data_IF_685170984467
#
_entry.id   IF_685170984467
#
_cell.length_a   1.000
_cell.length_b   1.000
_cell.length_c   1.000
_cell.angle_alpha   90.00
_cell.angle_beta   90.00
_cell.angle_gamma   90.00
#
_symmetry.space_group_name_H-M   'P 1'
#
loop_
_entity.id
_entity.type
_entity.pdbx_description
1 polymer ?
#
# COMPACT_ATOMS: atom_id res chain seq x y z
N UNK A 1 -5.03 -22.24 -0.59
CA UNK A 1 -6.12 -21.41 -1.25
C UNK A 1 -5.52 -19.97 -2.66
N UNK A 2 -6.38 -20.69 -3.64
CA UNK A 2 -5.86 -20.10 -4.99
C UNK A 2 -6.50 -18.25 -4.86
N UNK A 3 -5.84 -17.54 -4.39
CA UNK A 3 -6.16 -16.22 -4.66
C UNK A 3 -6.28 -15.55 -6.13
N UNK A 4 -7.66 -15.80 -6.63
CA UNK A 4 -7.73 -15.17 -8.03
C UNK A 4 -7.64 -13.80 -7.78
N UNK A 5 -6.34 -12.99 -8.14
CA UNK A 5 -5.95 -11.89 -8.06
C UNK A 5 -6.88 -10.85 -9.02
N UNK A 6 -8.13 -11.34 -9.34
CA UNK A 6 -8.79 -10.84 -10.64
C UNK A 6 -9.06 -9.17 -9.68
N UNK A 7 -8.33 -8.01 -9.83
CA UNK A 7 -9.01 -6.97 -9.82
C UNK A 7 -9.02 -6.63 -8.21
N UNK A 8 -8.74 -7.62 -8.27
CA UNK A 8 -8.61 -7.54 -5.58
C UNK A 8 -7.42 -7.06 -5.04
N UNK A 9 -7.65 -5.68 -4.48
CA UNK A 9 -6.70 -5.19 -3.68
C UNK A 9 -6.36 -5.74 -1.85
N UNK A 10 -5.36 -6.33 -1.59
CA UNK A 10 -4.74 -6.18 0.16
C UNK A 10 -4.49 -5.30 0.39
N UNK A 11 -4.73 -4.58 1.96
CA UNK A 11 -4.28 -3.54 2.41
C UNK A 11 -4.17 -4.45 3.62
N UNK A 12 -2.61 -3.74 4.17
CA UNK A 12 -2.11 -3.81 5.69
C UNK A 12 -1.95 -2.76 6.15
N UNK A 13 -2.13 -3.08 7.47
CA UNK A 13 -1.86 -2.14 8.12
C UNK A 13 -0.35 -2.04 8.52
N UNK A 14 0.51 -0.92 8.68
CA UNK A 14 1.80 -0.67 8.69
C UNK A 14 2.71 -0.90 7.60
N UNK A 15 4.08 -1.04 7.66
CA UNK A 15 4.87 -1.13 6.56
C UNK A 15 5.44 -2.43 6.81
N UNK A 16 5.76 -2.75 5.26
CA UNK A 16 6.57 -3.62 4.49
C UNK A 16 8.02 -3.29 4.85
N UNK A 17 9.13 -4.12 5.31
CA UNK A 17 10.42 -4.57 5.58
C UNK A 17 10.86 -4.57 3.72
N UNK A 18 11.51 -3.90 3.36
CA UNK A 18 12.43 -3.94 1.95
C UNK A 18 12.36 -5.58 1.19
N UNK A 19 12.61 -6.66 2.27
CA UNK A 19 12.82 -8.05 2.19
C UNK A 19 12.06 -8.74 1.93
N UNK A 20 10.49 -7.88 3.18
CA UNK A 20 9.64 -8.64 2.95
C UNK A 20 8.53 -8.10 1.79
N UNK A 21 8.50 -6.95 1.16
CA UNK A 21 8.05 -6.15 -0.48
C UNK A 21 8.73 -6.92 -1.39
N UNK A 22 9.76 -7.28 -1.55
CA UNK A 22 10.51 -7.80 -2.79
C UNK A 22 10.41 -9.41 -2.33
N UNK A 23 10.20 -10.06 -1.38
CA UNK A 23 9.72 -11.84 -1.47
C UNK A 23 7.87 -11.73 -2.13
N UNK A 24 7.89 -10.62 -1.59
CA UNK A 24 6.12 -10.79 -1.50
C UNK A 24 5.58 -10.20 -3.38
N UNK A 25 6.40 -9.69 -3.93
CA UNK A 25 6.61 -9.49 -5.54
C UNK A 25 7.00 -10.73 -6.11
N UNK A 26 7.89 -11.09 -5.64
CA UNK A 26 8.32 -12.79 -6.19
C UNK A 26 7.16 -14.00 -5.85
N UNK A 27 6.84 -14.11 -5.02
CA UNK A 27 5.70 -14.69 -4.92
C UNK A 27 4.67 -14.60 -5.45
N UNK A 28 4.57 -13.71 -5.80
CA UNK A 28 3.33 -13.27 -6.33
C UNK A 28 2.98 -13.66 -7.63
N UNK A 29 3.92 -12.74 -8.49
CA UNK A 29 4.83 -13.06 -9.73
C UNK A 29 4.72 -14.24 -10.49
N UNK A 30 5.70 -14.89 -9.53
CA UNK A 30 5.76 -16.65 -9.68
C UNK A 30 3.83 -17.29 -9.90
N UNK A 31 3.17 -16.73 -8.64
CA UNK A 31 1.66 -17.53 -8.70
C UNK A 31 0.58 -17.02 -9.55
N UNK A 32 0.95 -15.48 -10.52
CA UNK A 32 0.30 -14.70 -11.27
C UNK A 32 0.38 -15.07 -12.95
N UNK A 33 1.47 -15.35 -13.34
CA UNK A 33 2.23 -15.35 -14.38
C UNK A 33 1.55 -15.87 -15.33
N UNK A 34 0.27 -17.26 -15.12
CA UNK A 34 -0.46 -17.43 -16.37
C UNK A 34 -1.66 -16.89 -16.29
N UNK A 35 -1.79 -15.79 -16.00
CA UNK A 35 -3.40 -14.66 -15.85
C UNK A 35 -2.46 -13.68 -17.16
N UNK A 36 -3.12 -14.01 -18.15
CA UNK A 36 -3.75 -13.08 -19.40
C UNK A 36 -3.43 -11.95 -19.02
N UNK A 37 -3.27 -10.83 -18.95
CA UNK A 37 -3.52 -9.37 -18.95
C UNK A 37 -3.21 -8.51 -17.63
N UNK A 38 -2.49 -9.51 -16.86
CA UNK A 38 -2.01 -9.38 -15.62
C UNK A 38 -0.69 -8.53 -15.89
N UNK A 39 -0.63 -6.94 -15.40
CA UNK A 39 0.88 -5.84 -15.80
C UNK A 39 1.42 -6.41 -14.46
N UNK A 40 1.35 -6.97 -13.27
CA UNK A 40 2.00 -6.96 -12.47
C UNK A 40 1.59 -6.37 -11.24
N UNK A 41 2.62 -6.51 -10.12
CA UNK A 41 1.75 -6.20 -8.88
C UNK A 41 2.66 -4.44 -8.27
N UNK A 42 2.04 -4.59 -7.22
CA UNK A 42 2.49 -2.89 -6.98
C UNK A 42 2.19 -2.70 -5.57
N UNK A 43 3.59 -2.21 -4.79
CA UNK A 43 2.82 -1.62 -3.81
C UNK A 43 3.07 -0.11 -3.46
N UNK A 44 2.23 0.35 -2.43
CA UNK A 44 2.04 1.87 -2.29
C UNK A 44 1.71 1.89 -0.47
N UNK A 45 2.64 2.55 -0.13
CA UNK A 45 2.72 2.81 1.50
C UNK A 45 2.14 4.37 1.52
N UNK A 46 0.86 4.06 1.86
CA UNK A 46 0.29 5.48 2.26
C UNK A 46 0.18 6.14 3.47
N UNK A 47 0.75 7.49 3.62
CA UNK A 47 1.31 7.92 4.96
C UNK A 47 0.82 9.30 4.69
N UNK A 48 0.47 9.97 6.29
CA UNK A 48 -0.43 10.71 6.05
C UNK A 48 0.38 12.36 5.79
N UNK A 49 -0.17 12.98 4.48
CA UNK A 49 0.73 14.38 3.62
C UNK A 49 0.46 15.31 5.16
N UNK A 50 1.84 15.57 5.84
CA UNK A 50 2.10 16.93 6.93
C UNK A 50 2.41 17.99 6.14
N UNK A 51 2.68 17.71 4.72
CA UNK A 51 2.83 19.18 4.19
C UNK A 51 1.99 20.67 3.97
N UNK A 52 1.03 20.46 4.54
CA UNK A 52 -0.12 21.29 4.70
C UNK A 52 -0.48 21.79 6.32
N UNK A 53 0.41 21.03 6.64
CA UNK A 53 0.44 20.97 8.42
C UNK A 53 1.03 22.28 8.98
N UNK A 54 0.42 22.83 9.66
CA UNK A 54 1.28 23.51 11.07
C UNK A 54 2.35 23.19 11.51
N UNK A 55 4.07 23.50 12.09
CA UNK A 55 4.70 22.86 12.36
C UNK A 55 4.87 22.64 13.74
N UNK A 56 3.88 22.80 14.77
CA UNK A 56 2.97 22.13 15.90
C UNK A 56 2.82 20.56 15.90
N UNK A 57 1.82 20.70 14.82
CA UNK A 57 1.05 19.18 14.14
C UNK A 57 2.54 17.76 13.83
N UNK A 58 2.89 18.82 12.71
CA UNK A 58 4.44 18.17 12.04
C UNK A 58 5.42 17.42 13.45
N UNK A 59 5.74 18.30 14.58
CA UNK A 59 6.40 17.80 15.74
C UNK A 59 5.75 16.90 16.55
N UNK A 60 4.27 17.22 16.74
CA UNK A 60 3.86 15.96 17.61
C UNK A 60 3.48 14.78 16.95
N UNK A 61 3.57 14.52 15.60
CA UNK A 61 3.71 13.66 14.56
C UNK A 61 4.43 12.90 14.81
N UNK A 62 6.09 13.75 14.92
CA UNK A 62 7.39 12.94 14.88
C UNK A 62 7.57 12.43 16.15
N UNK A 63 7.16 13.13 17.33
CA UNK A 63 7.18 12.34 18.22
C UNK A 63 6.39 11.50 18.37
N UNK A 64 5.28 11.02 17.86
CA UNK A 64 4.05 9.84 17.97
C UNK A 64 4.98 8.67 17.43
N UNK A 65 5.19 8.79 16.12
CA UNK A 65 5.87 8.38 15.18
C UNK A 65 7.05 7.12 15.89
N UNK A 66 7.78 8.00 16.22
CA UNK A 66 9.11 7.35 17.31
C UNK A 66 8.31 6.36 18.54
N UNK A 67 6.91 6.69 18.95
CA UNK A 67 6.61 6.14 20.37
C UNK A 67 5.85 4.47 19.93
N UNK A 68 5.05 5.26 18.46
CA UNK A 68 3.87 4.32 18.23
C UNK A 68 4.50 3.10 17.00
N UNK A 69 5.20 4.03 16.79
CA UNK A 69 6.40 3.27 15.12
C UNK A 69 5.64 3.30 14.03
N UNK A 70 6.15 2.76 13.06
CA UNK A 70 5.27 2.60 11.55
C UNK A 70 3.93 2.42 11.61
N UNK A 71 3.38 2.08 12.48
CA UNK A 71 1.57 1.68 12.49
C UNK A 71 0.76 2.63 12.04
N UNK A 72 1.19 4.25 12.11
CA UNK A 72 0.35 5.04 11.07
C UNK A 72 0.04 5.07 9.52
N UNK A 73 1.50 3.96 9.02
CA UNK A 73 1.29 4.03 7.49
C UNK A 73 0.26 2.77 7.00
N UNK A 74 -0.77 2.87 6.00
CA UNK A 74 -1.31 1.93 5.24
C UNK A 74 -0.71 1.19 4.13
N UNK A 75 -0.03 -0.12 3.85
CA UNK A 75 0.71 -0.70 2.47
C UNK A 75 -0.41 -1.42 1.99
N UNK A 76 -0.34 -0.65 0.23
CA UNK A 76 -1.75 -1.33 -0.63
C UNK A 76 -1.15 -2.09 -1.74
N UNK A 77 -1.45 -3.22 -1.72
CA UNK A 77 -0.88 -4.48 -2.52
C UNK A 77 -1.89 -4.56 -3.76
N UNK A 78 -2.16 -4.31 -4.73
CA UNK A 78 -2.82 -5.23 -6.07
C UNK A 78 -2.30 -4.90 -7.48
N UNK A 79 -3.05 -4.86 -8.33
CA UNK A 79 -2.27 -4.62 -9.89
C UNK A 79 -1.62 -3.13 -9.94
N UNK A 80 -0.75 -3.37 -10.47
CA UNK A 80 0.02 -2.06 -10.63
C UNK A 80 -0.58 -0.70 -11.01
N UNK A 81 -1.77 -1.03 -12.65
CA UNK A 81 -2.75 0.13 -12.71
C UNK A 81 -3.73 0.51 -11.90
N UNK A 82 -4.52 0.20 -10.74
CA UNK A 82 -5.31 0.38 -9.50
C UNK A 82 -4.56 1.21 -8.45
N UNK A 83 -2.88 0.52 -8.05
CA UNK A 83 -1.97 0.64 -7.41
C UNK A 83 -1.66 2.22 -7.57
N UNK A 84 -1.50 2.72 -8.88
CA UNK A 84 -0.85 3.91 -9.32
C UNK A 84 -2.03 5.08 -8.99
N UNK A 85 -3.02 4.93 -9.33
CA UNK A 85 -4.48 5.28 -9.13
C UNK A 85 -4.76 5.70 -7.61
N UNK A 86 -4.66 4.78 -6.66
CA UNK A 86 -4.56 5.06 -5.23
C UNK A 86 -3.54 5.82 -4.57
N UNK A 87 -1.84 5.59 -5.08
CA UNK A 87 -1.15 6.37 -4.75
C UNK A 87 -1.43 7.83 -5.34
N UNK A 88 -1.52 8.46 -6.44
CA UNK A 88 -2.35 9.48 -6.95
C UNK A 88 -3.69 10.08 -6.00
N UNK A 89 -4.42 9.73 -5.84
CA UNK A 89 -5.71 9.85 -4.89
C UNK A 89 -5.71 8.80 -3.92
N UNK A 90 -5.63 8.87 -2.82
CA UNK A 90 -5.92 7.94 -1.64
C UNK A 90 -7.41 7.69 -1.45
N UNK A 91 -8.39 8.84 -1.56
CA UNK A 91 -9.67 8.69 -1.25
C UNK A 91 -10.29 7.50 -2.29
N UNK A 92 -9.41 7.06 -3.06
CA UNK A 92 -10.53 6.22 -4.12
C UNK A 92 -10.76 4.39 -3.56
N UNK A 93 -9.46 4.41 -2.55
CA UNK A 93 -9.87 3.30 -1.61
C UNK A 93 -11.22 3.10 -1.03
N UNK A 94 -11.76 4.45 -0.60
CA UNK A 94 -13.14 4.44 -0.07
C UNK A 94 -14.20 3.96 -1.20
N UNK A 95 -14.20 4.53 -2.90
CA UNK A 95 -14.68 3.78 -3.67
C UNK A 95 -14.78 2.08 -3.72
N UNK A 96 -13.89 1.47 -3.76
CA UNK A 96 -13.50 0.07 -3.81
C UNK A 96 -14.20 -0.70 -2.65
N UNK A 97 -14.26 -0.06 -1.29
CA UNK A 97 -14.91 -0.81 -0.46
C UNK A 97 -16.60 0.07 -0.42
N UNK A 98 -16.92 0.75 -1.05
CA UNK A 98 -19.04 0.86 -0.80
C UNK A 98 -19.13 0.08 -2.05
#
# INVERSE_FOLDING_TARGET
MNLVLGNKIVIIHGRLRAEEEARLIEDTMAMVDHIKNFKGIELAVIEPDLRKENILIKMKYGIAKRLVGDSSALTVIGPSSIVKEIRRDPKKIELLLS
#
